data_IF_378120775950
#
_entry.id   IF_378120775950
#
_cell.length_a   1.000
_cell.length_b   1.000
_cell.length_c   1.000
_cell.angle_alpha   90.00
_cell.angle_beta   90.00
_cell.angle_gamma   90.00
#
_symmetry.space_group_name_H-M   'P 1'
#
loop_
_entity.id
_entity.type
_entity.pdbx_description
1 polymer ?
#
# COMPACT_ATOMS: atom_id res chain seq x y z
N UNK A 1 -2.94 -44.85 50.54
CA UNK A 1 -2.58 -45.17 48.90
C UNK A 1 -3.03 -43.93 48.06
N UNK A 2 -3.02 -42.62 47.68
CA UNK A 2 -3.18 -42.09 46.93
C UNK A 2 -2.36 -40.86 46.89
N UNK A 3 -1.06 -40.84 46.28
CA UNK A 3 0.07 -39.99 45.97
C UNK A 3 0.49 -39.49 44.70
N UNK A 4 0.29 -40.57 43.91
CA UNK A 4 0.76 -40.43 42.07
C UNK A 4 0.25 -40.11 41.32
N UNK A 5 -0.42 -38.71 41.16
CA UNK A 5 -1.35 -38.41 40.15
C UNK A 5 -1.14 -36.49 39.69
N UNK A 6 -0.23 -36.26 40.67
CA UNK A 6 0.22 -34.87 39.93
C UNK A 6 1.17 -34.77 38.91
N UNK A 7 2.18 -35.73 38.66
CA UNK A 7 3.53 -35.43 37.91
C UNK A 7 3.15 -35.49 36.24
N UNK A 8 2.03 -36.28 35.86
CA UNK A 8 1.64 -36.61 34.75
C UNK A 8 0.95 -35.76 34.16
N UNK A 9 0.17 -34.51 34.88
CA UNK A 9 -0.77 -33.22 34.02
C UNK A 9 1.00 -32.46 33.73
N UNK A 10 1.83 -31.94 34.34
CA UNK A 10 2.41 -31.57 33.99
C UNK A 10 3.81 -31.42 32.48
N UNK A 11 3.52 -32.67 32.71
CA UNK A 11 4.43 -33.65 31.25
C UNK A 11 3.66 -33.24 30.37
N UNK A 12 2.26 -33.81 30.57
CA UNK A 12 1.26 -33.35 29.11
C UNK A 12 1.49 -32.09 28.39
N UNK A 13 1.25 -31.12 29.41
CA UNK A 13 0.95 -29.53 28.89
C UNK A 13 2.07 -28.84 28.53
N UNK A 14 3.76 -29.98 28.54
CA UNK A 14 4.76 -29.15 28.52
C UNK A 14 5.07 -29.90 26.99
N UNK A 15 4.87 -30.85 26.87
CA UNK A 15 5.05 -32.31 25.38
C UNK A 15 3.42 -31.38 24.22
N UNK A 16 2.27 -30.84 25.03
CA UNK A 16 1.36 -29.98 24.16
C UNK A 16 2.21 -29.04 23.37
N UNK A 17 2.60 -27.92 24.08
CA UNK A 17 3.37 -26.33 24.34
C UNK A 17 4.14 -26.99 23.14
N UNK A 18 5.57 -27.42 23.13
CA UNK A 18 6.47 -27.78 21.63
C UNK A 18 5.61 -28.54 21.11
N UNK A 19 4.52 -29.28 21.15
CA UNK A 19 4.35 -29.66 19.63
C UNK A 19 3.43 -28.75 18.70
N UNK A 20 2.89 -27.52 19.27
CA UNK A 20 2.19 -26.32 18.95
C UNK A 20 3.37 -25.68 18.37
N UNK A 21 4.71 -25.34 18.94
CA UNK A 21 5.52 -24.63 18.19
C UNK A 21 6.28 -25.12 17.46
N UNK A 22 6.24 -26.63 17.20
CA UNK A 22 7.25 -27.07 16.26
C UNK A 22 5.97 -27.01 14.76
N UNK A 23 4.90 -27.31 15.26
CA UNK A 23 3.96 -27.48 14.01
C UNK A 23 3.32 -25.74 12.89
N UNK A 24 4.35 -25.03 13.54
CA UNK A 24 3.65 -23.19 13.04
C UNK A 24 4.72 -22.86 12.32
N UNK A 25 6.03 -23.61 11.68
CA UNK A 25 6.84 -22.89 10.90
C UNK A 25 6.52 -23.08 9.37
N UNK A 26 5.11 -22.97 9.13
CA UNK A 26 4.46 -22.91 7.51
C UNK A 26 5.67 -22.22 7.01
N UNK A 27 6.70 -22.18 6.15
CA UNK A 27 7.94 -21.17 5.83
C UNK A 27 7.06 -20.29 4.73
N UNK A 28 7.44 -19.32 4.94
CA UNK A 28 6.40 -17.78 4.46
C UNK A 28 6.06 -17.92 2.96
N UNK A 29 5.14 -18.49 2.32
CA UNK A 29 5.06 -18.65 0.84
C UNK A 29 5.45 -17.22 0.52
N UNK A 30 6.32 -16.53 0.04
CA UNK A 30 6.06 -15.28 -1.27
C UNK A 30 4.62 -15.37 -1.96
N UNK A 31 4.13 -13.64 -1.48
CA UNK A 31 2.60 -13.31 -1.61
C UNK A 31 2.73 -12.36 -1.93
N UNK A 32 1.48 -11.59 -2.45
CA UNK A 32 1.32 -10.17 -2.73
C UNK A 32 -0.23 -10.68 -2.39
N UNK A 33 -1.52 -10.26 -1.13
CA UNK A 33 -2.79 -10.42 -0.91
C UNK A 33 -3.06 -9.01 -0.92
N UNK A 34 -4.04 -8.72 -2.02
CA UNK A 34 -5.29 -7.62 -1.52
C UNK A 34 -6.55 -8.22 -0.42
N UNK A 35 -6.56 -7.15 0.60
CA UNK A 35 -7.20 -7.68 1.86
C UNK A 35 -7.78 -6.76 2.03
N UNK A 36 -8.80 -6.73 3.31
CA UNK A 36 -9.40 -5.50 3.92
C UNK A 36 -9.17 -5.55 5.57
N UNK A 37 -9.05 -4.45 6.40
CA UNK A 37 -9.54 -4.47 7.99
C UNK A 37 -8.11 -4.99 8.40
N UNK A 38 -7.20 -4.79 7.71
CA UNK A 38 -5.65 -4.99 8.92
C UNK A 38 -5.68 -3.54 9.31
N UNK A 39 -5.68 -2.62 9.74
CA UNK A 39 -5.99 -1.55 10.76
C UNK A 39 -4.81 -1.11 10.60
N UNK A 40 -3.84 -0.63 9.36
CA UNK A 40 -2.38 -0.64 9.55
C UNK A 40 -2.60 1.15 10.19
N UNK A 41 -1.54 1.31 10.91
CA UNK A 41 -1.29 2.71 11.54
C UNK A 41 0.19 3.37 11.27
N UNK A 42 0.34 4.34 11.43
CA UNK A 42 1.86 5.55 11.28
C UNK A 42 2.32 4.76 12.73
N UNK A 43 2.20 4.04 13.34
CA UNK A 43 2.99 3.20 14.71
C UNK A 43 3.87 1.94 13.55
N UNK A 44 5.19 2.26 13.56
CA UNK A 44 6.13 1.46 13.27
C UNK A 44 6.28 1.35 11.17
N UNK A 45 5.37 2.21 11.27
CA UNK A 45 5.43 2.63 9.67
C UNK A 45 7.39 3.17 9.21
N UNK A 46 7.32 1.45 8.17
CA UNK A 46 8.53 1.57 7.40
C UNK A 46 8.81 2.71 6.46
N UNK A 47 7.60 3.39 5.52
CA UNK A 47 7.79 4.01 4.67
C UNK A 47 8.09 5.51 5.47
N UNK A 48 9.36 6.12 5.05
CA UNK A 48 9.33 7.57 5.10
C UNK A 48 8.78 8.52 4.05
N UNK A 49 8.13 9.47 5.41
CA UNK A 49 7.03 10.32 4.66
C UNK A 49 6.31 9.61 3.41
N UNK A 50 5.61 9.16 4.32
CA UNK A 50 4.33 8.38 3.71
C UNK A 50 3.04 8.76 3.24
N UNK A 51 3.17 9.78 4.56
CA UNK A 51 2.00 10.91 4.59
C UNK A 51 2.64 11.91 3.46
N UNK A 52 3.50 12.19 2.87
CA UNK A 52 3.72 13.49 1.98
C UNK A 52 3.55 14.86 3.14
N UNK A 53 3.59 14.87 4.20
CA UNK A 53 3.62 16.14 4.98
C UNK A 53 5.47 16.93 4.76
N UNK A 54 5.99 15.84 5.12
CA UNK A 54 7.54 16.71 5.24
C UNK A 54 8.30 17.18 4.17
N UNK A 55 8.24 18.55 3.67
CA UNK A 55 8.90 19.21 2.85
C UNK A 55 7.97 19.91 1.28
N UNK A 56 6.97 19.43 1.99
CA UNK A 56 5.39 19.97 1.09
C UNK A 56 5.10 21.07 1.35
N UNK A 57 5.26 22.35 0.35
CA UNK A 57 4.43 23.63 0.03
C UNK A 57 3.70 23.50 1.44
N UNK A 58 3.54 24.73 1.76
CA UNK A 58 2.41 25.69 2.16
C UNK A 58 1.08 25.47 1.62
N UNK A 59 -0.03 24.61 2.94
CA UNK A 59 -1.74 24.79 1.88
C UNK A 59 -2.37 26.04 1.33
N UNK A 60 -2.23 26.36 0.44
CA UNK A 60 -3.09 27.48 -0.76
C UNK A 60 -3.19 27.26 -1.80
N UNK A 61 -3.63 28.28 -2.51
CA UNK A 61 -3.74 28.83 -3.57
C UNK A 61 -2.40 28.51 -4.88
N UNK A 62 -2.57 27.41 -5.47
CA UNK A 62 -1.12 27.43 -6.58
C UNK A 62 0.07 27.27 -5.72
N UNK A 63 0.15 26.62 -4.60
CA UNK A 63 1.24 26.35 -3.93
C UNK A 63 1.11 25.10 -3.70
N UNK A 64 1.57 24.03 -4.89
CA UNK A 64 2.10 23.07 -5.09
C UNK A 64 3.61 22.89 -5.88
N UNK A 65 3.95 21.76 -5.67
CA UNK A 65 5.66 21.17 -6.32
C UNK A 65 5.03 20.31 -7.45
N UNK A 66 5.88 20.75 -8.78
CA UNK A 66 5.97 19.66 -9.72
C UNK A 66 7.06 18.18 -9.05
N UNK A 67 6.83 17.32 -9.17
CA UNK A 67 7.68 16.09 -8.74
C UNK A 67 8.12 14.78 -9.37
N UNK A 68 7.49 14.54 -10.00
CA UNK A 68 7.75 13.80 -11.24
C UNK A 68 9.23 14.00 -12.27
N UNK A 69 10.49 13.56 -11.73
CA UNK A 69 11.77 13.51 -12.58
C UNK A 69 11.86 13.49 -14.10
N UNK A 70 11.86 14.29 -14.48
CA UNK A 70 11.98 14.20 -15.96
C UNK A 70 10.97 15.95 -16.86
N UNK A 71 10.21 16.00 -15.95
CA UNK A 71 9.47 17.58 -16.27
C UNK A 71 10.22 18.76 -16.03
N UNK A 72 9.85 19.82 -17.27
CA UNK A 72 10.21 20.88 -17.14
C UNK A 72 9.51 22.26 -16.34
N UNK A 73 8.67 21.66 -15.54
CA UNK A 73 7.81 22.34 -15.08
C UNK A 73 8.60 23.03 -13.73
N UNK A 74 8.04 24.38 -13.14
CA UNK A 74 8.51 24.88 -11.78
C UNK A 74 7.24 25.16 -10.73
N UNK A 75 7.18 25.12 -10.13
CA UNK A 75 8.73 25.11 -9.27
C UNK A 75 8.45 23.71 -8.99
N UNK A 76 9.62 23.03 -8.85
CA UNK A 76 10.40 21.50 -8.79
C UNK A 76 10.58 20.83 -7.29
N UNK A 77 10.12 19.59 -6.80
CA UNK A 77 10.65 19.09 -5.83
C UNK A 77 10.14 18.04 -5.72
N UNK A 78 10.75 16.84 -4.78
CA UNK A 78 10.14 15.37 -4.70
C UNK A 78 10.33 15.16 -3.25
N UNK A 79 9.60 14.82 -2.69
CA UNK A 79 9.18 14.49 -1.34
C UNK A 79 10.42 13.42 -1.05
N UNK A 80 10.82 14.16 0.47
CA UNK A 80 11.88 13.52 0.94
C UNK A 80 11.64 11.51 1.10
N UNK A 81 12.96 11.01 1.02
CA UNK A 81 12.68 9.85 0.94
C UNK A 81 12.46 8.70 -0.06
N UNK A 82 11.35 9.35 -1.36
CA UNK A 82 10.95 9.14 -2.47
C UNK A 82 11.73 8.95 -4.05
N UNK A 83 12.31 8.34 -4.34
CA UNK A 83 12.15 8.56 -5.81
C UNK A 83 11.38 8.92 -7.22
N UNK A 84 11.33 9.44 -7.91
CA UNK A 84 10.47 9.71 -9.09
C UNK A 84 11.19 9.79 -10.65
N UNK A 85 9.92 9.36 -11.58
CA UNK A 85 10.17 9.73 -12.64
C UNK A 85 9.20 10.20 -13.61
N UNK A 86 9.29 10.42 -14.67
CA UNK A 86 7.93 10.89 -15.42
C UNK A 86 8.86 11.70 -16.95
N UNK A 87 7.75 12.06 -17.89
CA UNK A 87 8.06 12.87 -18.58
C UNK A 87 8.45 14.33 -19.10
N UNK A 88 8.78 15.21 -19.85
CA UNK A 88 9.05 16.82 -19.63
C UNK A 88 7.78 17.45 -19.32
N UNK A 89 6.73 16.73 -20.03
CA UNK A 89 5.02 17.30 -20.08
C UNK A 89 4.40 16.95 -19.20
N UNK A 90 4.99 15.75 -18.12
CA UNK A 90 4.48 15.66 -17.11
C UNK A 90 4.54 16.56 -16.19
N UNK A 91 3.18 16.54 -15.40
CA UNK A 91 2.59 17.93 -14.64
C UNK A 91 2.13 17.80 -13.28
N UNK A 92 2.20 16.34 -12.75
CA UNK A 92 2.18 15.67 -11.36
C UNK A 92 2.97 16.67 -10.35
N UNK A 93 1.74 16.63 -9.24
CA UNK A 93 2.19 18.01 -8.28
C UNK A 93 1.74 17.07 -6.93
N UNK A 94 2.94 18.24 -6.11
CA UNK A 94 2.55 17.59 -4.48
C UNK A 94 2.48 18.64 -3.77
N UNK A 95 1.67 18.55 -3.01
CA UNK A 95 0.51 19.79 -1.83
C UNK A 95 -0.21 19.64 -1.55
N UNK A 96 -0.80 20.54 -1.77
CA UNK A 96 -2.73 21.05 -1.73
C UNK A 96 -2.75 22.51 -1.57
N UNK A 97 -3.04 22.42 -3.03
CA UNK A 97 -3.55 23.92 -3.92
C UNK A 97 -4.77 24.50 -3.58
N UNK A 98 -5.59 24.03 -2.42
CA UNK A 98 -6.75 24.32 -1.37
C UNK A 98 -7.66 23.66 -0.34
N UNK A 99 -8.43 24.05 -0.57
CA UNK A 99 -9.79 23.53 0.52
C UNK A 99 -11.02 22.75 0.71
N UNK A 100 -10.52 21.16 0.17
CA UNK A 100 -9.60 20.54 -0.12
C UNK A 100 -9.02 21.08 -1.74
N UNK A 101 -7.90 20.56 -2.17
CA UNK A 101 -7.79 20.12 -3.27
C UNK A 101 -6.00 20.27 -3.32
N UNK A 102 -6.22 18.90 -3.72
CA UNK A 102 -4.79 18.33 -5.18
C UNK A 102 -5.77 17.96 -6.08
N UNK A 103 -6.21 18.99 -6.46
CA UNK A 103 -6.85 18.93 -8.17
C UNK A 103 -8.45 18.12 -8.03
N UNK A 104 -9.19 18.37 -6.81
CA UNK A 104 -10.32 18.22 -6.65
C UNK A 104 -10.29 16.83 -6.30
N UNK A 105 -9.74 16.30 -5.41
CA UNK A 105 -9.71 14.89 -5.26
C UNK A 105 -10.36 15.09 -3.56
N UNK A 106 -10.99 13.68 -3.09
CA UNK A 106 -11.20 13.89 -1.88
C UNK A 106 -10.54 14.37 -0.54
N UNK A 107 -10.79 14.73 0.76
CA UNK A 107 -10.04 14.84 1.92
C UNK A 107 -8.88 13.90 1.96
N UNK A 108 -7.70 14.42 2.64
CA UNK A 108 -6.43 13.79 2.65
C UNK A 108 -6.66 13.06 4.01
N UNK A 109 -6.54 11.58 4.07
CA UNK A 109 -6.46 10.54 5.55
C UNK A 109 -5.47 11.20 6.39
N UNK A 110 -4.37 11.54 5.87
CA UNK A 110 -3.24 11.99 6.94
C UNK A 110 -2.93 13.68 6.67
N UNK A 111 -2.79 14.60 7.58
CA UNK A 111 -1.73 15.73 7.21
C UNK A 111 -2.91 16.37 6.57
N UNK A 112 -2.03 17.46 5.31
CA UNK A 112 -2.69 18.45 4.80
C UNK A 112 -2.06 18.32 3.29
N UNK A 113 -1.62 17.17 2.63
CA UNK A 113 -0.29 16.95 1.45
C UNK A 113 -0.75 16.06 0.80
N UNK A 114 -1.19 15.67 -0.30
CA UNK A 114 -1.34 14.75 -1.30
C UNK A 114 0.28 14.72 -2.63
N UNK A 115 -0.31 13.55 -3.03
CA UNK A 115 0.30 13.27 -4.21
C UNK A 115 -0.64 12.78 -5.57
N UNK A 116 -0.52 14.72 -6.15
CA UNK A 116 -0.90 14.26 -7.73
C UNK A 116 -0.35 13.51 -9.01
N UNK A 117 -0.81 12.64 -9.47
CA UNK A 117 -0.18 11.43 -10.68
C UNK A 117 -0.61 11.95 -12.17
N UNK A 118 -0.52 13.64 -12.57
CA UNK A 118 -0.74 14.64 -13.22
C UNK A 118 0.11 13.82 -15.02
N UNK A 119 -0.31 13.57 -15.67
CA UNK A 119 0.51 12.82 -16.96
C UNK A 119 -0.02 13.16 -18.28
N UNK A 120 -1.62 13.43 -18.59
CA UNK A 120 -1.87 13.98 -19.85
C UNK A 120 -3.09 13.04 -20.26
N UNK A 121 -3.61 13.03 -21.50
CA UNK A 121 -4.25 12.46 -22.21
C UNK A 121 -3.99 12.65 -23.66
N UNK A 122 -5.08 11.72 -24.35
CA UNK A 122 -5.21 10.54 -23.89
C UNK A 122 -4.08 9.65 -23.53
N UNK A 123 -4.63 8.35 -23.02
CA UNK A 123 -3.37 6.85 -22.86
C UNK A 123 -4.99 5.57 -23.22
N UNK A 124 -3.94 5.55 -24.63
CA UNK A 124 -4.84 4.20 -25.60
C UNK A 124 -4.36 3.14 -24.68
N UNK A 125 -5.49 1.98 -24.64
CA UNK A 125 -5.22 0.83 -23.76
C UNK A 125 -5.31 -0.32 -25.35
N UNK A 126 -4.62 -1.52 -25.24
CA UNK A 126 -4.54 -2.37 -26.43
C UNK A 126 -5.75 -3.29 -26.49
N UNK A 127 -6.40 -3.38 -25.29
CA UNK A 127 -7.52 -4.29 -25.17
C UNK A 127 -8.44 -3.70 -23.64
N UNK A 128 -9.45 -3.57 -23.67
CA UNK A 128 -10.50 -3.60 -22.73
C UNK A 128 -10.27 -3.95 -21.13
N UNK A 129 -9.73 -3.07 -20.55
CA UNK A 129 -9.99 -3.36 -18.84
C UNK A 129 -11.15 -4.00 -18.65
N UNK A 130 -10.95 -5.13 -17.04
CA UNK A 130 -12.17 -5.39 -16.16
C UNK A 130 -11.73 -4.82 -14.92
N UNK A 131 -13.08 -3.94 -14.29
CA UNK A 131 -12.81 -3.54 -13.10
C UNK A 131 -13.33 -4.49 -12.16
N UNK A 132 -13.04 -4.77 -11.07
CA UNK A 132 -13.47 -5.47 -10.02
C UNK A 132 -13.83 -4.93 -8.63
N UNK A 133 -14.60 -5.57 -7.73
CA UNK A 133 -15.36 -4.59 -6.90
C UNK A 133 -14.58 -4.39 -5.67
N UNK A 134 -13.21 -5.66 -5.83
CA UNK A 134 -12.26 -5.22 -5.09
C UNK A 134 -11.26 -4.20 -5.26
N UNK A 135 -11.52 -3.23 -5.90
CA UNK A 135 -10.71 -2.47 -6.96
C UNK A 135 -9.26 -2.88 -7.97
N UNK A 136 -9.23 -3.81 -7.67
CA UNK A 136 -8.53 -4.95 -8.84
C UNK A 136 -9.01 -4.29 -10.20
N UNK A 137 -7.83 -4.59 -11.41
CA UNK A 137 -8.15 -3.89 -12.58
C UNK A 137 -7.64 -5.49 -13.56
N UNK A 138 -8.19 -5.97 -13.98
CA UNK A 138 -7.41 -6.86 -14.79
C UNK A 138 -7.55 -7.01 -16.97
N UNK A 139 -6.64 -7.36 -17.60
CA UNK A 139 -6.88 -7.58 -18.61
C UNK A 139 -6.66 -8.79 -19.55
N UNK A 140 -7.39 -9.17 -20.39
CA UNK A 140 -7.22 -10.53 -21.33
C UNK A 140 -6.10 -10.89 -21.67
N UNK A 141 -4.80 -10.33 -21.22
CA UNK A 141 -3.47 -10.59 -22.14
C UNK A 141 -3.04 -9.32 -21.37
N UNK A 142 -1.40 -9.39 -21.35
CA UNK A 142 -0.80 -8.13 -20.81
C UNK A 142 -1.17 -6.84 -21.62
N UNK A 143 -1.35 -5.63 -21.04
CA UNK A 143 -1.81 -4.46 -21.70
C UNK A 143 -0.22 -4.05 -21.93
N UNK A 144 -0.49 -3.27 -23.50
CA UNK A 144 -0.01 -1.87 -23.85
C UNK A 144 -0.63 -1.09 -23.81
N UNK A 145 0.48 -0.08 -23.48
CA UNK A 145 -0.02 1.49 -23.21
C UNK A 145 0.42 2.80 -24.16
N UNK A 146 -0.10 3.49 -24.85
CA UNK A 146 0.03 4.52 -25.94
C UNK A 146 -0.08 5.61 -25.10
N UNK A 147 0.63 6.51 -24.91
CA UNK A 147 0.41 7.71 -24.63
C UNK A 147 1.17 8.85 -25.46
N UNK A 148 0.29 9.84 -25.54
CA UNK A 148 0.13 10.72 -26.84
C UNK A 148 0.70 11.97 -25.95
N UNK A 149 0.88 12.28 -25.17
CA UNK A 149 0.94 13.88 -24.34
C UNK A 149 2.50 13.93 -23.48
N UNK A 150 2.65 12.70 -22.59
CA UNK A 150 3.78 12.28 -21.79
C UNK A 150 4.06 10.94 -22.23
N UNK A 151 5.51 11.31 -22.88
CA UNK A 151 5.91 9.59 -23.48
C UNK A 151 6.40 9.05 -22.77
N UNK A 152 5.91 8.36 -21.51
CA UNK A 152 6.45 7.73 -20.29
C UNK A 152 5.20 8.09 -18.85
N UNK A 153 5.02 7.04 -18.19
CA UNK A 153 4.22 7.07 -17.14
C UNK A 153 5.01 8.12 -16.00
N UNK A 154 4.41 8.71 -15.40
CA UNK A 154 4.86 9.26 -13.84
C UNK A 154 5.15 8.05 -13.27
N UNK A 155 6.00 7.81 -12.13
CA UNK A 155 6.38 6.58 -10.68
C UNK A 155 6.55 7.25 -10.03
N UNK A 156 5.97 7.21 -8.73
CA UNK A 156 6.43 7.48 -7.35
C UNK A 156 7.05 6.04 -6.81
N UNK A 157 8.37 5.99 -5.73
CA UNK A 157 9.41 4.80 -5.84
C UNK A 157 9.20 4.74 -4.04
N UNK A 158 9.41 4.11 -3.45
CA UNK A 158 10.33 3.91 -2.11
C UNK A 158 10.85 2.54 -1.78
N UNK A 159 12.32 2.27 -1.61
CA UNK A 159 13.36 1.58 -1.16
C UNK A 159 12.57 1.49 0.55
N UNK A 160 11.76 0.14 0.94
CA UNK A 160 11.95 -0.35 2.00
C UNK A 160 12.59 -0.95 2.59
N UNK A 161 13.12 -0.86 3.90
CA UNK A 161 14.08 -2.08 3.98
C UNK A 161 13.09 -2.39 4.63
N UNK A 162 13.03 -3.59 4.63
CA UNK A 162 12.31 -5.26 5.12
C UNK A 162 13.24 -5.86 5.82
N UNK A 163 14.74 -5.67 5.44
CA UNK A 163 15.82 -6.81 5.74
C UNK A 163 16.15 -6.50 7.51
N UNK A 164 15.31 -6.98 8.55
CA UNK A 164 15.84 -7.13 9.64
C UNK A 164 14.83 -8.59 9.93
N UNK A 165 14.89 -9.52 10.84
CA UNK A 165 13.75 -9.98 12.03
C UNK A 165 13.69 -9.17 12.73
N UNK A 166 12.15 -8.89 12.92
CA UNK A 166 11.51 -10.15 13.31
C UNK A 166 10.22 -10.89 12.32
N UNK A 167 9.69 -10.42 10.99
CA UNK A 167 8.89 -10.12 10.15
C UNK A 167 9.20 -11.15 9.07
N UNK A 168 8.15 -11.95 8.88
CA UNK A 168 8.31 -12.44 8.07
C UNK A 168 7.21 -12.00 6.57
N UNK A 169 6.39 -11.63 7.40
CA UNK A 169 5.19 -10.47 6.16
C UNK A 169 4.88 -8.99 6.76
N UNK A 170 4.49 -8.22 5.49
CA UNK A 170 4.08 -6.97 6.23
C UNK A 170 2.80 -7.24 5.59
N UNK A 171 2.18 -5.51 6.17
CA UNK A 171 1.21 -4.98 5.54
C UNK A 171 1.16 -4.12 4.94
N UNK A 172 0.57 -3.44 3.57
CA UNK A 172 0.85 -2.20 3.20
C UNK A 172 -0.98 -1.24 2.70
N UNK A 173 -0.36 -0.22 3.91
CA UNK A 173 -1.66 0.52 3.25
C UNK A 173 -1.46 1.79 2.27
N UNK A 174 -2.33 2.40 1.33
CA UNK A 174 -2.66 3.39 1.17
C UNK A 174 -3.54 3.30 0.69
N UNK A 175 -3.73 5.05 0.53
CA UNK A 175 -5.51 6.10 0.51
C UNK A 175 -4.95 6.47 -0.73
N UNK A 176 -6.38 6.46 -2.29
CA UNK A 176 -5.75 6.62 -3.54
C UNK A 176 -7.76 7.94 -3.34
N UNK A 177 -7.79 8.82 -4.42
CA UNK A 177 -8.33 9.19 -4.88
C UNK A 177 -8.37 9.76 -6.13
N UNK A 178 -9.49 10.70 -7.29
CA UNK A 178 -8.98 10.53 -8.33
C UNK A 178 -9.38 12.46 -8.32
N UNK A 179 -8.66 12.80 -9.57
CA UNK A 179 -8.76 14.02 -9.82
C UNK A 179 -10.38 14.04 -10.19
N UNK A 180 -11.06 15.26 -9.76
CA UNK A 180 -12.04 16.21 -10.08
C UNK A 180 -13.05 15.03 -8.76
N UNK A 181 -13.07 14.05 -8.25
CA UNK A 181 -13.73 13.30 -7.33
C UNK A 181 -14.90 14.19 -6.31
N UNK A 182 -14.67 15.44 -5.79
CA UNK A 182 -15.04 16.36 -4.89
C UNK A 182 -15.39 17.83 -5.79
N UNK A 183 -14.99 18.16 -7.15
CA UNK A 183 -15.05 19.14 -7.71
C UNK A 183 -16.30 19.55 -8.99
N UNK A 184 -16.77 18.33 -9.15
CA UNK A 184 -17.69 18.17 -10.00
C UNK A 184 -17.19 18.19 -11.41
N UNK A 185 -16.03 17.94 -11.83
CA UNK A 185 -15.55 18.01 -12.95
C UNK A 185 -15.78 16.60 -12.90
N UNK A 186 -16.67 16.51 -13.46
CA UNK A 186 -17.27 14.95 -13.66
C UNK A 186 -16.82 14.51 -14.78
N UNK A 187 -15.58 13.24 -14.74
CA UNK A 187 -14.71 12.41 -15.46
C UNK A 187 -15.70 10.77 -15.13
N UNK A 188 -16.46 10.91 -15.95
CA UNK A 188 -17.88 9.49 -16.48
C UNK A 188 -17.02 8.37 -15.99
N UNK A 189 -15.88 8.05 -16.03
CA UNK A 189 -14.76 7.11 -15.75
C UNK A 189 -13.64 6.91 -14.97
N UNK A 190 -13.59 5.60 -13.81
CA UNK A 190 -12.34 5.33 -12.87
C UNK A 190 -11.30 5.24 -14.19
N UNK A 191 -10.18 5.76 -13.25
CA UNK A 191 -9.46 5.50 -13.45
C UNK A 191 -8.59 4.31 -13.39
N UNK A 192 -7.54 3.97 -13.89
CA UNK A 192 -6.24 2.89 -13.74
C UNK A 192 -4.98 2.87 -13.41
N UNK A 193 -4.39 2.67 -12.34
CA UNK A 193 -3.34 2.92 -12.12
C UNK A 193 -2.03 1.53 -11.52
N UNK A 194 -1.19 1.70 -11.39
CA UNK A 194 -0.19 0.31 -11.27
C UNK A 194 0.39 0.72 -10.12
N UNK A 195 0.22 -0.78 -9.49
CA UNK A 195 1.33 -0.92 -8.10
C UNK A 195 2.46 -2.03 -8.79
N UNK A 196 3.62 -1.64 -8.42
CA UNK A 196 4.37 -2.56 -8.45
C UNK A 196 5.06 -2.43 -7.14
N UNK A 197 5.29 -4.42 -6.85
CA UNK A 197 6.21 -4.08 -5.45
C UNK A 197 7.30 -5.42 -5.59
N UNK A 198 8.77 -4.98 -5.41
CA UNK A 198 9.59 -5.78 -5.87
C UNK A 198 9.74 -6.86 -4.87
N UNK A 199 10.42 -8.17 -5.45
CA UNK A 199 10.89 -9.30 -4.53
C UNK A 199 9.57 -9.82 -3.78
N UNK A 200 8.34 -9.84 -4.15
CA UNK A 200 7.40 -10.10 -3.67
C UNK A 200 6.76 -11.21 -4.36
N UNK A 201 6.54 -11.44 -5.35
CA UNK A 201 5.97 -12.17 -6.93
C UNK A 201 7.20 -12.22 -7.82
N UNK A 202 7.37 -13.54 -8.15
CA UNK A 202 8.29 -13.43 -9.40
C UNK A 202 8.11 -12.95 -10.37
N UNK A 203 8.81 -12.09 -10.82
CA UNK A 203 9.27 -11.08 -11.94
C UNK A 203 8.73 -9.83 -11.86
N UNK A 204 8.33 -9.76 -10.19
CA UNK A 204 7.12 -8.32 -9.89
C UNK A 204 6.41 -7.71 -10.92
N UNK A 205 5.39 -8.37 -11.22
CA UNK A 205 4.20 -7.78 -11.81
C UNK A 205 3.52 -6.62 -11.50
N UNK A 206 2.95 -5.94 -11.87
CA UNK A 206 2.27 -4.80 -11.89
C UNK A 206 0.89 -5.08 -11.97
N UNK A 207 0.14 -4.74 -10.32
CA UNK A 207 -1.23 -5.04 -9.88
C UNK A 207 -1.44 -3.32 -10.67
N UNK A 208 -3.06 -3.84 -11.33
CA UNK A 208 -3.55 -3.04 -12.06
C UNK A 208 -4.32 -2.78 -10.97
N UNK A 209 -5.09 -1.34 -10.57
CA UNK A 209 -5.71 -1.00 -9.53
C UNK A 209 -6.95 0.44 -10.29
N UNK A 210 -7.93 0.39 -9.46
CA UNK A 210 -9.03 1.12 -9.84
C UNK A 210 -8.63 2.80 -8.97
N UNK A 211 -8.62 3.64 -10.14
CA UNK A 211 -8.44 5.11 -8.80
C UNK A 211 -10.38 5.76 -9.42
N UNK A 212 -10.99 6.03 -7.93
CA UNK A 212 -12.17 6.29 -7.68
C UNK A 212 -12.09 7.83 -8.11
N UNK A 213 -13.68 8.20 -9.32
CA UNK A 213 -13.81 9.27 -9.65
C UNK A 213 -15.09 10.17 -9.27
N UNK A 214 -15.63 9.50 -7.82
CA UNK A 214 -16.03 10.34 -6.72
C UNK A 214 -17.87 10.22 -7.19
N UNK A 215 -17.88 9.49 -8.45
CA UNK A 215 -19.58 9.33 -8.91
C UNK A 215 -19.57 8.27 -10.05
N UNK A 216 -21.01 7.48 -9.58
CA UNK A 216 -21.66 6.41 -9.83
C UNK A 216 -20.78 5.15 -10.31
N UNK A 217 -19.57 4.88 -9.15
CA UNK A 217 -18.68 3.70 -8.60
C UNK A 217 -19.37 3.33 -6.82
N UNK A 218 -18.38 2.11 -6.93
CA UNK A 218 -18.92 1.30 -5.46
C UNK A 218 -17.54 1.34 -4.46
N UNK A 219 -16.73 3.06 -5.08
CA UNK A 219 -15.71 3.06 -4.21
C UNK A 219 -16.16 4.67 -3.80
N UNK A 220 -16.74 5.41 -4.27
CA UNK A 220 -17.06 6.93 -3.70
C UNK A 220 -16.14 7.87 -4.13
N UNK A 221 -15.40 8.53 -3.53
CA UNK A 221 -14.67 9.64 -3.65
C UNK A 221 -13.19 9.25 -3.62
N UNK A 222 -12.99 8.41 -2.61
CA UNK A 222 -12.02 7.80 -1.91
C UNK A 222 -11.78 6.17 -1.49
N UNK A 223 -10.56 5.45 -1.77
CA UNK A 223 -10.60 4.49 -1.52
C UNK A 223 -9.16 3.89 -0.89
N UNK A 224 -9.27 3.50 0.39
CA UNK A 224 -8.14 2.68 1.29
C UNK A 224 -8.00 1.46 0.48
N UNK A 225 -6.55 0.84 -0.05
CA UNK A 225 -6.15 0.17 -0.58
C UNK A 225 -5.40 -0.88 0.76
N UNK A 226 -5.28 -2.21 0.90
CA UNK A 226 -4.62 -2.62 2.50
C UNK A 226 -4.17 -4.18 1.37
N UNK A 227 -2.82 -4.58 1.64
CA UNK A 227 -2.23 -5.44 1.18
C UNK A 227 -1.64 -6.11 2.22
N UNK A 228 -1.30 -7.78 2.28
CA UNK A 228 -0.75 -7.98 2.79
C UNK A 228 0.75 -9.28 2.27
N UNK A 229 1.73 -8.77 2.32
CA UNK A 229 2.63 -9.49 1.03
C UNK A 229 4.15 -9.99 1.90
N UNK A 230 3.91 -11.08 1.51
CA UNK A 230 5.69 -11.41 2.43
C UNK A 230 7.17 -11.63 1.19
N UNK A 231 8.12 -11.61 1.30
CA UNK A 231 9.06 -11.25 0.49
C UNK A 231 9.72 -12.47 0.22
N UNK A 232 10.25 -12.81 -1.39
CA UNK A 232 10.69 -13.83 -1.63
C UNK A 232 12.44 -13.97 -1.40
N UNK A 233 12.84 -12.72 -0.78
CA UNK A 233 14.25 -12.70 -0.31
C UNK A 233 13.95 -12.45 0.79
N UNK A 234 13.79 -12.48 2.38
CA UNK A 234 13.23 -11.57 3.36
C UNK A 234 14.89 -10.89 3.94
N UNK A 235 15.99 -11.16 3.30
CA UNK A 235 17.25 -10.65 3.28
C UNK A 235 17.29 -9.54 1.85
N UNK A 236 16.54 -9.21 1.07
CA UNK A 236 16.47 -8.38 0.73
C UNK A 236 15.40 -7.02 0.64
N UNK A 237 15.85 -5.74 0.63
CA UNK A 237 14.69 -4.62 0.94
C UNK A 237 13.38 -5.16 -0.44
N UNK A 238 12.06 -4.15 -0.28
CA UNK A 238 11.21 -4.26 -1.30
C UNK A 238 11.16 -2.64 -2.10
N UNK A 239 11.54 -2.65 -3.22
CA UNK A 239 10.86 -1.48 -3.56
C UNK A 239 9.08 -1.15 -4.06
N UNK A 240 8.21 -0.27 -3.44
CA UNK A 240 7.18 -0.11 -3.49
C UNK A 240 7.32 1.12 -4.59
N UNK A 241 6.26 0.99 -6.00
CA UNK A 241 6.36 1.97 -7.07
C UNK A 241 4.72 2.06 -7.23
N UNK A 242 4.47 3.08 -7.48
CA UNK A 242 2.93 3.71 -8.21
C UNK A 242 3.51 4.34 -9.01
N UNK A 243 2.21 4.04 -10.12
CA UNK A 243 2.49 4.10 -11.51
C UNK A 243 1.17 4.62 -12.10
N UNK A 244 1.15 6.03 -13.41
CA UNK A 244 0.41 6.54 -13.80
C UNK A 244 0.76 6.78 -14.93
N UNK A 245 -0.44 6.39 -15.96
CA UNK A 245 -0.20 6.78 -17.46
C UNK A 245 -0.80 7.89 -17.97
N UNK A 246 -1.61 8.20 -17.32
CA UNK A 246 -2.44 9.39 -16.87
C UNK A 246 -4.15 8.99 -17.63
N UNK A 247 -4.57 10.27 -18.61
CA UNK A 247 -6.19 9.47 -18.69
C UNK A 247 -6.14 8.43 -19.73
N UNK A 248 -7.05 7.71 -19.01
CA UNK A 248 -7.17 6.56 -19.99
C UNK A 248 -8.89 7.07 -20.80
N UNK A 249 -8.40 6.80 -22.57
CA UNK A 249 -9.75 6.49 -23.25
C UNK A 249 -10.27 5.16 -23.34
N UNK A 250 -11.11 4.86 -23.09
CA UNK A 250 -11.78 3.60 -22.18
C UNK A 250 -13.06 3.41 -23.50
N UNK A 251 -13.46 4.57 -24.29
CA UNK A 251 -14.47 4.28 -25.07
C UNK A 251 -14.01 3.27 -26.77
N UNK A 252 -14.87 2.50 -26.91
CA UNK A 252 -14.94 1.53 -28.25
C UNK A 252 -14.38 2.36 -29.64
N UNK A 253 -14.68 3.50 -29.20
CA UNK A 253 -14.12 4.46 -30.81
C UNK A 253 -13.26 5.85 -30.59
N UNK A 254 -12.43 6.15 -29.18
CA UNK A 254 -11.43 7.20 -29.36
C UNK A 254 -12.57 8.13 -29.30
N UNK A 255 -12.34 9.06 -28.10
CA UNK A 255 -13.30 9.93 -27.45
C UNK A 255 -13.07 10.66 -26.42
N UNK A 256 -14.16 11.71 -25.98
CA UNK A 256 -13.67 12.50 -24.71
C UNK A 256 -13.85 12.25 -22.99
N UNK A 257 -14.39 11.12 -23.12
CA UNK A 257 -14.87 10.28 -22.13
C UNK A 257 -13.52 9.73 -21.07
N UNK A 258 -12.69 10.63 -20.72
CA UNK A 258 -11.40 10.51 -19.91
C UNK A 258 -11.57 9.97 -18.51
N UNK A 259 -10.64 8.76 -18.31
CA UNK A 259 -10.49 8.11 -17.06
C UNK A 259 -10.21 9.50 -16.30
N UNK A 260 -10.20 9.36 -14.71
CA UNK A 260 -9.48 10.13 -13.77
C UNK A 260 -7.85 10.10 -13.69
N UNK A 261 -7.13 10.64 -12.86
CA UNK A 261 -5.95 10.79 -12.90
C UNK A 261 -5.60 10.32 -11.45
N UNK A 262 -4.69 9.59 -10.67
CA UNK A 262 -4.49 9.24 -9.34
C UNK A 262 -4.11 10.59 -8.47
N UNK A 263 -4.52 10.68 -7.24
CA UNK A 263 -4.19 11.12 -5.79
C UNK A 263 -4.14 9.92 -4.88
N UNK A 264 -2.96 10.01 -4.47
CA UNK A 264 -2.15 9.13 -3.37
C UNK A 264 -1.96 9.80 -2.29
N UNK A 265 -2.48 9.23 -1.00
CA UNK A 265 -1.79 9.65 0.41
C UNK A 265 -1.71 8.33 1.12
N UNK A 266 -1.18 8.81 2.51
CA UNK A 266 -1.41 8.14 3.64
C UNK A 266 -0.44 6.16 3.49
N UNK A 267 0.84 6.65 2.89
CA UNK A 267 1.47 5.20 2.33
C UNK A 267 2.02 4.57 3.62
N UNK A 268 1.72 3.82 3.98
CA UNK A 268 2.04 2.88 5.26
C UNK A 268 2.15 1.04 5.01
N UNK A 269 3.48 0.91 5.04
CA UNK A 269 4.20 -0.13 5.60
C UNK A 269 4.42 -0.85 6.91
N UNK A 270 3.68 -1.87 7.67
CA UNK A 270 4.35 -2.51 9.16
C UNK A 270 4.65 -3.55 8.45
N UNK A 271 5.66 -4.44 9.79
CA UNK A 271 5.68 -5.41 10.12
C UNK A 271 4.63 -6.27 10.59
N UNK A 272 3.80 -7.36 10.19
CA UNK A 272 3.11 -7.99 11.31
C UNK A 272 3.78 -8.98 11.96
N UNK A 273 3.20 -8.73 13.53
CA UNK A 273 4.22 -10.05 14.08
C UNK A 273 3.64 -11.46 14.09
N UNK A 274 5.13 -12.14 14.53
CA UNK A 274 4.66 -13.22 13.94
C UNK A 274 3.42 -13.87 15.18
N UNK A 275 2.40 -14.87 15.22
CA UNK A 275 1.47 -15.48 15.67
C UNK A 275 2.43 -16.31 16.88
N UNK A 276 3.67 -16.70 16.80
CA UNK A 276 3.67 -17.87 17.80
C UNK A 276 4.53 -16.52 18.96
N UNK A 277 5.10 -16.26 18.83
CA UNK A 277 5.44 -14.48 19.95
C UNK A 277 4.69 -15.05 21.21
N UNK A 278 3.93 -14.13 20.85
CA UNK A 278 1.98 -14.23 21.80
C UNK A 278 2.39 -15.35 22.42
N UNK A 279 2.03 -16.45 21.83
CA UNK A 279 2.09 -18.00 22.27
C UNK A 279 3.04 -18.14 23.24
N UNK A 280 4.53 -17.97 22.88
CA UNK A 280 5.61 -18.53 23.47
C UNK A 280 5.65 -17.52 25.07
N UNK A 281 5.18 -16.31 24.88
CA UNK A 281 4.95 -15.55 26.15
C UNK A 281 3.74 -15.83 26.84
N UNK A 282 2.84 -16.46 26.06
CA UNK A 282 1.58 -17.06 27.32
C UNK A 282 2.26 -17.88 28.03
N UNK A 283 3.19 -19.09 27.41
CA UNK A 283 3.24 -20.38 27.99
C UNK A 283 4.42 -19.85 28.91
N UNK A 284 5.19 -18.60 28.76
CA UNK A 284 6.17 -18.48 29.81
C UNK A 284 5.65 -17.75 30.94
N UNK A 285 4.63 -16.88 30.61
CA UNK A 285 4.19 -16.82 31.70
C UNK A 285 3.30 -17.72 32.68
N UNK A 286 2.59 -18.58 32.06
CA UNK A 286 2.00 -20.22 32.75
C UNK A 286 3.02 -20.83 33.22
N UNK A 287 4.19 -21.07 32.69
CA UNK A 287 4.87 -21.71 33.47
C UNK A 287 5.96 -21.37 34.62
N UNK A 288 6.17 -19.70 34.52
CA UNK A 288 6.40 -18.91 35.67
C UNK A 288 5.34 -19.07 37.27
N UNK A 289 3.98 -18.50 36.63
CA UNK A 289 2.73 -18.91 37.60
C UNK A 289 3.20 -20.39 38.22
N UNK A 290 3.10 -21.58 37.65
CA UNK A 290 3.27 -22.84 38.14
C UNK A 290 4.59 -23.41 38.56
N UNK A 291 5.34 -22.53 38.36
CA UNK A 291 6.93 -22.65 39.82
C UNK A 291 6.39 -21.79 40.75
N UNK A 292 6.29 -20.62 40.51
CA UNK A 292 5.75 -19.84 42.11
C UNK A 292 5.00 -20.55 43.07
N UNK A 293 4.12 -22.06 42.79
CA UNK A 293 3.56 -22.29 44.06
C UNK A 293 3.94 -23.24 44.50
N UNK A 294 5.52 -23.45 44.67
CA UNK A 294 6.15 -24.17 45.69
C UNK A 294 6.26 -24.05 47.05
N UNK A 295 5.08 -23.93 47.67
CA UNK A 295 4.74 -23.19 49.24
C UNK A 295 6.41 -24.20 50.12
N UNK A 296 6.91 -23.85 50.55
CA UNK A 296 8.04 -24.40 51.74
C UNK A 296 7.22 -24.94 52.83
N UNK A 297 7.42 -26.42 52.82
CA UNK A 297 7.16 -26.90 53.65
C UNK A 297 7.11 -26.94 54.95
N UNK A 298 6.60 -26.18 55.58
CA UNK A 298 6.69 -25.97 57.10
C UNK A 298 6.94 -27.07 57.98
N UNK A 299 8.09 -27.72 58.49
CA UNK A 299 8.79 -28.02 59.66
C UNK A 299 7.75 -28.20 60.70
#
# INVERSE_FOLDING_TARGET
MLRARRSTVVGLCFALGIALVCGGADGARASLVLTSGLGTTHAGNLVVNGSFETGAPASGTANQLYWATGTSLTPFGVPPGWSSSGAATSYASWGNDGTPAIVGSDVFPDGNAGMYFGNGAPVLVSQPPTFHANGAVTFPSPPSFTQFFATAPVVLSQTINTPASPAPSYSLSFWVSGEGAVSGQQLDERGIFGLQITNVLPGDPIQFLTVPNGVNNGFGTSHLYEFTFTPLNPLLPVDVAFINWGHFDLSPHGGFAFTTELVLDDVIVNAVPEPGTLALVAIGLCAIASAGQRRPARE
#
